data_IF_375312671469
#
_entry.id   IF_375312671469
#
_cell.length_a   1.000
_cell.length_b   1.000
_cell.length_c   1.000
_cell.angle_alpha   90.00
_cell.angle_beta   90.00
_cell.angle_gamma   90.00
#
_symmetry.space_group_name_H-M   'P 1'
#
loop_
_entity.id
_entity.type
_entity.pdbx_description
1 polymer ?
#
# COMPACT_ATOMS: atom_id res chain seq x y z
N UNK A 1 -0.31 27.42 -0.89
CA UNK A 1 0.99 26.14 -0.21
C UNK A 1 1.81 26.31 -1.18
N UNK A 2 2.97 26.79 -0.58
CA UNK A 2 4.59 26.95 -0.77
C UNK A 2 5.62 26.07 -0.72
N UNK A 3 5.31 25.45 0.38
CA UNK A 3 6.08 24.51 1.24
C UNK A 3 5.43 23.18 2.04
N UNK A 4 5.93 22.28 1.42
CA UNK A 4 5.49 20.62 1.97
C UNK A 4 6.44 19.82 2.57
N UNK A 5 6.51 19.09 3.80
CA UNK A 5 7.63 18.64 4.34
C UNK A 5 6.92 17.02 4.38
N UNK A 6 7.30 16.07 4.14
CA UNK A 6 6.85 14.82 4.54
C UNK A 6 7.53 14.24 5.06
N UNK A 7 6.90 12.92 5.87
CA UNK A 7 7.49 11.99 6.37
C UNK A 7 6.93 10.46 6.26
N UNK A 8 7.38 9.25 6.49
CA UNK A 8 7.27 8.15 6.44
C UNK A 8 8.36 7.04 5.71
N UNK A 9 8.22 5.96 6.37
CA UNK A 9 9.47 5.04 5.90
C UNK A 9 9.17 3.55 6.13
N UNK A 10 10.46 2.46 6.22
CA UNK A 10 10.68 1.44 6.65
C UNK A 10 10.28 0.48 5.64
N UNK A 11 8.91 0.98 5.03
CA UNK A 11 8.14 0.19 3.74
C UNK A 11 7.40 0.84 2.83
N UNK A 12 7.23 0.12 1.28
CA UNK A 12 6.70 0.63 0.40
C UNK A 12 5.13 1.06 0.63
N UNK A 13 4.47 1.04 1.65
CA UNK A 13 2.87 1.08 2.04
C UNK A 13 3.00 2.28 2.67
N UNK A 14 4.33 2.74 2.90
CA UNK A 14 4.12 4.30 3.57
C UNK A 14 4.79 5.05 2.99
N UNK A 15 6.06 4.97 1.78
CA UNK A 15 6.73 5.32 0.99
C UNK A 15 5.71 6.42 -0.36
N UNK A 16 4.99 4.87 -0.86
CA UNK A 16 4.08 5.61 -1.95
C UNK A 16 3.11 6.36 -1.64
N UNK A 17 2.35 6.33 -1.03
CA UNK A 17 1.47 7.46 -0.33
C UNK A 17 1.85 8.57 0.04
N UNK A 18 3.07 8.83 0.61
CA UNK A 18 3.92 9.86 0.44
C UNK A 18 3.75 10.60 -0.72
N UNK A 19 4.52 10.00 -1.65
CA UNK A 19 4.56 10.32 -3.36
C UNK A 19 3.35 10.53 -4.23
N UNK A 20 2.30 9.50 -3.55
CA UNK A 20 1.32 10.20 -4.22
C UNK A 20 0.56 11.35 -3.89
N UNK A 21 0.80 11.61 -2.70
CA UNK A 21 0.39 12.85 -2.11
C UNK A 21 1.13 14.39 -2.40
N UNK A 22 2.74 13.99 -2.97
CA UNK A 22 3.56 14.76 -3.63
C UNK A 22 2.84 15.24 -4.99
N UNK A 23 2.60 14.44 -5.41
CA UNK A 23 2.33 14.46 -7.33
C UNK A 23 0.52 15.35 -7.12
N UNK A 24 -0.07 14.66 -6.33
CA UNK A 24 -1.49 15.53 -6.41
C UNK A 24 -1.60 17.25 -5.98
N UNK A 25 -0.25 17.17 -4.71
CA UNK A 25 -0.08 18.65 -4.29
C UNK A 25 0.81 19.56 -5.52
N UNK A 26 1.48 18.88 -6.42
CA UNK A 26 2.37 19.42 -7.35
C UNK A 26 1.13 19.69 -9.03
N UNK A 27 -0.17 18.70 -9.12
CA UNK A 27 -0.63 19.37 -9.48
C UNK A 27 -1.48 20.65 -9.36
N UNK A 28 -2.15 20.61 -8.31
CA UNK A 28 -2.71 21.58 -7.80
C UNK A 28 -1.68 23.13 -7.81
N UNK A 29 -0.58 22.75 -7.42
CA UNK A 29 0.54 23.89 -6.86
C UNK A 29 1.71 23.48 -7.56
N UNK A 30 1.94 23.87 -9.13
CA UNK A 30 2.89 23.50 -9.61
C UNK A 30 4.57 24.05 -9.01
N UNK A 31 4.51 25.08 -8.10
CA UNK A 31 5.87 25.90 -7.72
C UNK A 31 6.10 25.43 -6.42
N UNK A 32 5.30 24.32 -5.39
CA UNK A 32 5.68 23.99 -4.36
C UNK A 32 6.89 23.45 -3.71
N UNK A 33 7.53 23.99 -3.07
CA UNK A 33 8.74 22.97 -2.88
C UNK A 33 8.28 21.97 -2.06
N UNK A 34 9.57 20.89 -2.15
CA UNK A 34 8.67 19.98 -1.61
C UNK A 34 10.19 19.16 -0.60
N UNK A 35 10.01 18.72 0.70
CA UNK A 35 10.94 18.12 1.52
C UNK A 35 10.63 16.88 1.90
N UNK A 36 11.22 16.28 2.17
CA UNK A 36 11.15 15.03 2.90
C UNK A 36 12.35 14.77 4.43
N UNK A 37 11.36 14.02 4.85
CA UNK A 37 12.45 13.25 6.45
C UNK A 37 12.43 11.90 6.42
N UNK A 38 13.24 11.11 6.31
CA UNK A 38 13.88 9.88 6.07
C UNK A 38 14.84 9.54 7.09
N UNK A 39 15.07 8.10 6.91
CA UNK A 39 16.57 7.29 7.28
C UNK A 39 17.62 7.17 6.65
N UNK A 40 18.58 7.74 6.90
CA UNK A 40 19.76 7.38 5.68
C UNK A 40 19.98 5.90 5.15
N UNK A 41 19.37 5.14 6.15
CA UNK A 41 19.79 3.16 5.31
C UNK A 41 18.37 3.29 4.96
N UNK A 42 17.23 3.40 5.15
CA UNK A 42 15.90 3.04 4.54
C UNK A 42 15.75 3.03 3.21
N UNK A 43 14.43 2.40 3.25
CA UNK A 43 14.11 2.09 1.76
C UNK A 43 13.81 3.43 0.84
N UNK A 44 13.30 4.35 2.01
CA UNK A 44 13.06 5.92 1.55
C UNK A 44 14.27 6.90 1.20
N UNK A 45 15.39 6.73 1.51
CA UNK A 45 16.58 7.01 0.89
C UNK A 45 17.06 6.46 -0.59
N UNK A 46 16.62 5.55 -1.05
CA UNK A 46 16.64 5.09 -2.51
C UNK A 46 15.33 5.27 -2.90
N UNK A 47 14.60 5.43 -2.30
CA UNK A 47 12.98 5.62 -3.20
C UNK A 47 12.60 7.02 -3.75
N UNK A 48 12.68 7.95 -2.65
CA UNK A 48 12.48 9.44 -2.91
C UNK A 48 13.23 10.44 -3.09
N UNK A 49 14.81 10.24 -3.43
CA UNK A 49 15.73 11.17 -4.34
C UNK A 49 15.30 11.02 -6.24
N UNK A 50 14.56 9.32 -6.31
CA UNK A 50 14.14 9.32 -7.77
C UNK A 50 12.56 9.46 -7.97
N UNK A 51 12.29 10.07 -7.10
CA UNK A 51 11.01 10.84 -7.58
C UNK A 51 10.73 12.13 -7.80
N UNK A 52 11.62 13.01 -8.20
CA UNK A 52 11.93 14.28 -8.46
C UNK A 52 12.39 15.04 -7.35
N UNK A 53 11.96 16.34 -7.81
CA UNK A 53 13.12 17.12 -6.73
C UNK A 53 12.33 17.61 -5.36
N UNK A 54 12.83 16.49 -4.72
CA UNK A 54 12.25 16.47 -3.26
C UNK A 54 13.60 16.71 -2.45
N UNK A 55 13.60 17.68 -1.80
CA UNK A 55 14.78 18.12 -0.19
C UNK A 55 14.68 16.62 0.41
N UNK A 56 16.07 15.96 0.68
CA UNK A 56 16.24 14.87 1.54
C UNK A 56 16.58 15.55 2.58
N UNK A 57 16.37 15.25 3.86
CA UNK A 57 16.59 15.24 5.23
C UNK A 57 17.02 14.07 5.64
N UNK A 58 18.41 13.42 6.24
CA UNK A 58 18.21 12.26 7.18
C UNK A 58 18.26 12.06 8.60
N UNK A 59 17.59 11.19 9.11
CA UNK A 59 17.41 11.06 10.75
C UNK A 59 17.85 9.98 11.03
N UNK A 60 18.49 10.33 12.21
CA UNK A 60 18.86 8.72 12.77
C UNK A 60 17.91 8.32 13.76
N UNK A 61 17.15 7.01 13.67
CA UNK A 61 16.16 6.76 14.38
C UNK A 61 16.16 5.01 14.40
N UNK A 62 15.58 4.30 15.17
CA UNK A 62 15.53 3.20 15.24
C UNK A 62 14.02 2.65 15.71
N UNK A 63 13.05 1.70 15.23
CA UNK A 63 12.08 1.27 15.68
C UNK A 63 12.33 0.50 17.12
N UNK A 64 10.88 0.98 18.13
CA UNK A 64 10.85 0.34 19.36
C UNK A 64 10.56 -1.42 18.90
N UNK A 65 11.36 -1.77 19.73
CA UNK A 65 11.44 -3.53 20.01
C UNK A 65 10.11 -3.42 21.25
N UNK A 66 9.63 -4.48 20.95
CA UNK A 66 8.95 -5.31 21.58
C UNK A 66 8.92 -5.86 22.94
N UNK A 67 10.21 -6.19 23.29
CA UNK A 67 10.78 -6.65 24.12
C UNK A 67 11.13 -5.62 25.34
N UNK A 68 10.79 -5.48 26.43
CA UNK A 68 11.57 -5.16 27.51
C UNK A 68 12.80 -5.03 27.60
N UNK A 69 13.81 -4.33 27.33
CA UNK A 69 14.99 -4.26 27.42
C UNK A 69 15.89 -3.19 27.36
N UNK A 70 16.87 -2.99 27.65
CA UNK A 70 18.05 -2.24 28.01
C UNK A 70 17.97 -1.41 26.55
N UNK A 71 17.99 -1.84 25.52
CA UNK A 71 18.08 -1.02 24.61
C UNK A 71 17.24 -0.26 24.00
N UNK A 72 15.40 -0.47 24.81
CA UNK A 72 14.45 0.45 25.08
C UNK A 72 15.01 2.36 25.52
N UNK A 73 16.25 2.01 26.52
CA UNK A 73 16.60 2.96 26.88
C UNK A 73 17.12 3.78 26.09
N UNK A 74 17.88 3.12 24.90
CA UNK A 74 18.67 3.89 23.63
C UNK A 74 17.91 4.26 22.61
N UNK A 75 16.61 3.58 22.50
CA UNK A 75 15.37 3.83 21.25
C UNK A 75 14.55 5.22 21.91
N UNK A 76 14.94 5.92 23.58
CA UNK A 76 14.01 6.88 23.74
C UNK A 76 15.43 7.74 23.63
N UNK A 77 16.33 8.04 23.84
CA UNK A 77 17.76 8.45 23.64
C UNK A 77 17.92 8.81 21.89
N UNK A 78 17.20 7.90 21.12
CA UNK A 78 17.53 8.23 19.74
C UNK A 78 16.10 9.08 19.14
N UNK A 79 15.43 8.26 19.70
CA UNK A 79 13.73 9.55 19.36
C UNK A 79 14.33 10.94 20.02
N UNK A 80 14.68 10.86 21.22
CA UNK A 80 15.07 12.38 21.70
C UNK A 80 15.55 13.38 20.46
N UNK A 81 16.87 12.96 20.03
CA UNK A 81 17.52 13.27 19.35
C UNK A 81 17.27 13.37 18.10
N UNK A 82 16.54 12.25 17.35
CA UNK A 82 15.68 12.83 16.44
C UNK A 82 14.81 13.66 16.12
N UNK A 83 13.97 13.75 17.41
CA UNK A 83 13.15 15.11 17.60
C UNK A 83 13.74 16.16 17.75
N UNK A 84 15.19 16.65 18.27
CA UNK A 84 15.85 17.54 17.53
C UNK A 84 16.07 17.88 16.15
N UNK A 85 16.59 16.78 15.51
CA UNK A 85 17.48 16.55 14.08
C UNK A 85 16.19 17.08 13.28
N UNK A 86 15.17 17.05 13.49
CA UNK A 86 13.61 17.06 12.80
C UNK A 86 13.07 18.32 12.95
N UNK A 87 13.39 19.05 14.59
CA UNK A 87 13.26 20.31 14.40
C UNK A 87 13.86 21.44 13.75
N UNK A 88 15.25 21.16 13.58
CA UNK A 88 16.50 21.49 12.54
C UNK A 88 15.99 21.88 11.54
N UNK A 89 16.09 20.17 10.75
CA UNK A 89 15.46 20.46 9.58
C UNK A 89 13.96 21.30 9.74
N UNK A 90 12.84 21.00 10.14
CA UNK A 90 11.48 21.78 9.99
C UNK A 90 12.28 23.56 9.97
N UNK A 91 13.05 24.27 10.38
CA UNK A 91 13.60 25.11 11.26
C UNK A 91 14.20 25.86 9.19
N UNK A 92 14.95 25.02 9.18
CA UNK A 92 15.69 25.17 7.94
C UNK A 92 14.56 25.52 6.33
N UNK A 93 14.02 24.17 6.62
CA UNK A 93 13.04 24.57 5.29
C UNK A 93 11.97 25.43 5.78
N UNK A 94 11.09 25.90 6.52
CA UNK A 94 9.94 26.19 7.20
C UNK A 94 8.82 25.89 6.22
N UNK A 95 8.39 24.51 6.22
CA UNK A 95 7.06 24.16 5.79
C UNK A 95 6.20 24.78 6.47
N UNK A 96 4.78 24.86 5.58
CA UNK A 96 3.51 25.39 5.86
C UNK A 96 2.93 24.23 6.49
N UNK A 97 2.98 22.97 6.01
CA UNK A 97 2.40 21.40 6.42
C UNK A 97 3.66 20.78 6.71
N UNK A 98 3.17 20.02 7.46
CA UNK A 98 4.05 18.67 7.68
C UNK A 98 3.07 17.14 7.55
N UNK A 99 3.78 16.53 6.86
CA UNK A 99 3.18 15.16 6.40
C UNK A 99 3.56 14.12 6.89
N UNK A 100 2.89 13.01 8.06
CA UNK A 100 2.73 11.96 8.11
C UNK A 100 2.55 10.78 6.95
N UNK A 101 2.82 9.59 6.91
CA UNK A 101 2.29 8.50 6.08
C UNK A 101 2.38 7.39 6.92
N UNK A 102 3.53 7.70 7.62
CA UNK A 102 3.56 5.81 9.13
C UNK A 102 4.55 5.91 9.03
N UNK A 103 5.05 4.70 9.82
CA UNK A 103 6.46 4.15 10.04
C UNK A 103 6.97 4.77 11.28
N UNK A 104 8.00 4.58 11.85
CA UNK A 104 8.48 5.09 13.12
C UNK A 104 9.51 5.95 12.56
N UNK A 105 9.46 6.45 11.40
CA UNK A 105 10.10 8.07 11.04
C UNK A 105 9.49 8.86 11.03
N UNK A 106 8.03 8.89 10.59
CA UNK A 106 7.13 9.79 10.79
C UNK A 106 6.53 10.11 12.65
N UNK A 107 6.89 9.52 13.76
CA UNK A 107 7.31 9.50 14.81
C UNK A 107 7.55 11.11 15.40
N UNK A 108 9.24 10.93 15.27
CA UNK A 108 9.89 12.24 15.88
C UNK A 108 9.32 13.90 14.81
N UNK A 109 9.26 13.50 13.48
CA UNK A 109 8.99 14.75 12.67
C UNK A 109 7.64 14.61 12.87
N UNK A 110 6.66 14.36 13.01
CA UNK A 110 5.30 14.94 13.60
C UNK A 110 5.15 15.37 14.73
N UNK A 111 5.78 14.86 15.66
CA UNK A 111 6.03 15.17 17.09
C UNK A 111 6.51 16.48 17.00
N UNK A 112 7.80 16.20 16.63
CA UNK A 112 8.87 18.03 16.39
C UNK A 112 7.91 18.65 15.96
N UNK A 113 7.39 18.68 14.58
CA UNK A 113 5.89 20.19 14.11
C UNK A 113 5.18 20.04 15.16
N UNK A 114 4.45 19.44 15.42
CA UNK A 114 3.20 19.47 16.54
C UNK A 114 4.04 20.20 17.90
N UNK A 115 4.93 20.42 18.02
CA UNK A 115 5.81 21.07 19.09
C UNK A 115 6.00 22.44 18.68
N UNK A 116 6.07 22.70 17.70
CA UNK A 116 6.72 23.79 16.92
C UNK A 116 5.20 24.98 16.91
N UNK A 117 4.55 24.02 17.00
CA UNK A 117 3.27 24.72 15.99
C UNK A 117 3.03 24.87 14.97
N UNK A 118 4.00 24.33 14.44
CA UNK A 118 3.41 23.84 12.74
C UNK A 118 2.35 22.89 12.09
N UNK A 119 1.78 23.40 11.57
CA UNK A 119 0.38 22.46 11.16
C UNK A 119 0.73 20.86 10.48
N UNK A 120 0.15 19.94 10.69
CA UNK A 120 0.59 18.26 10.82
C UNK A 120 -0.78 17.55 10.62
N UNK A 121 -0.38 16.60 9.65
CA UNK A 121 -1.23 15.50 8.80
C UNK A 121 -0.84 14.42 8.87
N UNK A 122 -1.54 13.13 9.30
CA UNK A 122 -1.10 12.29 9.31
C UNK A 122 -2.07 11.19 8.78
N UNK A 123 -1.93 10.47 7.83
CA UNK A 123 -2.47 9.40 6.86
C UNK A 123 -2.65 8.09 7.49
N UNK A 124 -3.44 7.33 7.95
CA UNK A 124 -3.06 6.08 8.73
C UNK A 124 -3.98 5.00 7.19
N UNK A 125 -2.90 4.56 6.74
CA UNK A 125 -3.07 3.59 6.50
C UNK A 125 -3.91 1.92 6.09
N UNK A 126 -3.93 1.36 7.34
CA UNK A 126 -4.32 0.12 7.63
C UNK A 126 -5.54 0.30 8.52
N UNK A 127 -6.24 -0.91 8.53
CA UNK A 127 -7.67 -0.70 9.88
C UNK A 127 -7.11 -1.38 11.26
N UNK A 128 -6.06 -1.57 11.62
CA UNK A 128 -5.28 -1.36 13.34
C UNK A 128 -4.50 -0.53 13.04
N UNK A 129 -4.09 0.69 13.51
CA UNK A 129 -3.76 1.72 13.58
C UNK A 129 -2.26 1.30 14.25
N UNK A 130 -1.00 1.92 13.28
CA UNK A 130 0.21 1.60 13.95
C UNK A 130 0.82 2.27 15.16
N UNK A 131 1.43 1.90 15.96
CA UNK A 131 1.96 2.11 17.07
C UNK A 131 2.68 4.38 17.17
N UNK A 132 2.75 4.54 16.09
CA UNK A 132 3.52 5.75 15.77
C UNK A 132 2.03 6.66 15.70
N UNK A 133 1.13 6.10 14.75
CA UNK A 133 -0.34 7.08 14.76
C UNK A 133 -1.05 6.72 15.82
N UNK A 134 -1.26 5.97 16.44
CA UNK A 134 -1.51 5.95 17.89
C UNK A 134 -0.80 7.06 19.46
N UNK A 135 0.19 6.75 19.07
CA UNK A 135 1.12 7.87 19.98
C UNK A 135 0.84 9.28 19.55
N UNK A 136 0.68 9.54 17.97
CA UNK A 136 0.96 10.58 17.53
C UNK A 136 -0.71 11.60 17.45
N UNK A 137 -1.51 10.63 16.96
CA UNK A 137 -3.04 11.05 17.50
C UNK A 137 -3.69 12.37 18.27
N UNK A 138 -2.79 12.23 19.27
CA UNK A 138 -3.30 13.53 20.60
C UNK A 138 -2.30 14.85 20.00
N UNK A 139 -1.30 14.46 19.25
CA UNK A 139 -0.76 15.82 18.94
C UNK A 139 -0.98 16.78 18.17
N UNK A 140 -1.09 15.52 16.61
CA UNK A 140 -1.44 16.05 15.27
C UNK A 140 -2.50 16.59 15.08
N UNK A 141 -2.63 18.08 14.06
CA UNK A 141 -3.92 18.74 13.76
C UNK A 141 -5.27 17.66 13.61
N UNK A 142 -4.58 16.77 12.15
CA UNK A 142 -5.43 15.98 11.56
C UNK A 142 -4.93 14.53 11.44
N UNK A 143 -5.77 13.80 11.74
CA UNK A 143 -5.68 11.98 10.98
C UNK A 143 -6.72 11.76 10.44
N UNK A 144 -5.99 11.17 9.21
CA UNK A 144 -6.89 10.74 8.41
C UNK A 144 -6.66 9.04 8.10
N UNK A 145 -7.68 8.71 7.63
CA UNK A 145 -7.67 7.07 7.65
C UNK A 145 -7.78 6.97 6.05
N UNK A 146 -7.32 5.58 5.49
CA UNK A 146 -7.36 4.91 4.11
C UNK A 146 -8.68 3.99 4.55
N UNK A 147 -8.72 2.72 5.70
CA UNK A 147 -10.03 1.98 5.92
C UNK A 147 -10.79 2.35 7.14
N UNK A 148 -11.96 1.93 6.68
CA UNK A 148 -12.89 2.25 7.99
C UNK A 148 -13.10 1.05 8.77
N UNK A 149 -12.92 1.73 9.66
CA UNK A 149 -12.93 0.73 11.21
C UNK A 149 -11.74 0.85 12.11
N UNK A 150 -10.87 1.84 11.63
CA UNK A 150 -9.83 2.07 12.23
C UNK A 150 -9.96 3.44 13.17
N UNK A 151 -10.94 4.00 12.86
CA UNK A 151 -11.27 5.23 13.59
C UNK A 151 -11.80 4.69 15.26
N UNK A 152 -12.11 3.33 15.86
CA UNK A 152 -12.53 3.27 16.89
C UNK A 152 -11.34 2.83 17.98
N UNK A 153 -9.68 3.10 17.48
CA UNK A 153 -8.70 2.94 18.19
C UNK A 153 -7.85 4.16 18.19
N UNK A 154 -8.95 5.18 17.28
CA UNK A 154 -7.95 6.80 17.35
C UNK A 154 -8.78 8.14 17.71
N UNK A 155 -9.80 7.65 19.11
CA UNK A 155 -10.47 8.55 19.75
C UNK A 155 -10.26 9.73 20.44
N UNK A 156 -8.86 10.06 20.47
CA UNK A 156 -7.73 11.17 20.91
C UNK A 156 -7.50 12.06 19.94
N UNK A 157 -7.69 11.73 18.58
CA UNK A 157 -7.03 12.98 17.14
C UNK A 157 -8.60 14.12 17.27
N UNK A 158 -7.34 14.75 17.32
CA UNK A 158 -8.62 16.44 17.16
C UNK A 158 -9.57 16.59 15.98
N UNK A 159 -9.16 16.08 14.80
CA UNK A 159 -9.44 15.41 13.72
C UNK A 159 -9.38 14.80 13.50
N UNK A 160 -10.60 13.70 12.71
CA UNK A 160 -10.28 12.75 12.35
C UNK A 160 -11.28 12.62 11.03
N UNK A 161 -10.80 12.38 9.81
CA UNK A 161 -11.61 12.32 8.76
C UNK A 161 -11.29 10.84 7.83
N UNK A 162 -12.03 10.53 6.57
CA UNK A 162 -11.74 8.77 6.14
C UNK A 162 -11.53 9.59 4.70
N UNK A 163 -10.23 9.41 4.33
CA UNK A 163 -9.36 10.54 2.73
C UNK A 163 -9.86 8.92 1.98
N UNK A 164 -9.56 7.54 2.43
CA UNK A 164 -9.12 7.12 1.53
C UNK A 164 -7.74 7.04 1.35
N UNK A 165 -6.61 5.91 0.62
CA UNK A 165 -5.89 6.27 0.52
C UNK A 165 -5.19 6.99 -0.73
N UNK A 166 -4.02 7.80 -1.17
CA UNK A 166 -3.67 8.14 -2.76
C UNK A 166 -3.60 7.56 -4.12
N UNK A 167 -2.96 6.63 -3.62
CA UNK A 167 -2.57 5.54 -4.37
C UNK A 167 -4.32 5.12 -5.13
N UNK A 168 -5.09 5.15 -4.27
CA UNK A 168 -6.50 4.53 -5.19
C UNK A 168 -6.79 5.62 -6.41
N UNK A 169 -5.89 6.80 -6.00
CA UNK A 169 -6.35 7.83 -7.05
C UNK A 169 -5.88 7.69 -8.27
N UNK A 170 -4.30 6.84 -8.08
CA UNK A 170 -3.45 6.49 -9.39
C UNK A 170 -4.15 5.56 -9.73
N UNK A 171 -4.31 4.62 -9.10
CA UNK A 171 -5.21 3.50 -10.05
C UNK A 171 -6.01 3.63 -11.08
N UNK A 172 -7.47 4.45 -10.31
CA UNK A 172 -8.18 4.62 -11.51
C UNK A 172 -7.81 6.12 -12.82
N UNK A 173 -6.48 6.34 -13.16
CA UNK A 173 -5.84 7.26 -14.30
C UNK A 173 -5.25 6.12 -14.85
N UNK A 174 -4.94 4.59 -14.94
CA UNK A 174 -4.67 3.83 -15.29
C UNK A 174 -5.27 2.98 -16.19
N UNK A 175 -4.42 2.56 -17.59
CA UNK A 175 -4.94 2.03 -18.53
C UNK A 175 -4.72 0.74 -18.76
N UNK A 176 -5.86 -0.07 -18.87
CA UNK A 176 -6.03 -1.35 -19.08
C UNK A 176 -5.65 -1.88 -19.97
N UNK A 177 -5.57 -0.86 -21.73
CA UNK A 177 -4.94 -1.60 -23.13
C UNK A 177 -3.59 -1.37 -22.47
N UNK A 178 -3.11 -0.27 -22.37
CA UNK A 178 -1.62 -0.48 -22.22
C UNK A 178 -1.12 -1.95 -21.28
N UNK A 179 -2.22 -2.22 -20.07
CA UNK A 179 -1.75 -3.04 -19.19
C UNK A 179 -2.30 -4.35 -20.04
N UNK A 180 -2.94 -4.48 -20.98
CA UNK A 180 -3.01 -5.93 -21.81
C UNK A 180 -1.63 -5.88 -22.58
N UNK A 181 -1.15 -4.93 -23.45
CA UNK A 181 -0.30 -4.91 -24.50
C UNK A 181 1.07 -4.76 -23.70
N UNK A 182 1.40 -4.54 -22.24
CA UNK A 182 2.42 -5.12 -21.55
C UNK A 182 2.52 -6.71 -20.89
N UNK A 183 1.65 -7.40 -21.33
CA UNK A 183 1.41 -8.81 -20.99
C UNK A 183 1.76 -9.57 -22.41
N UNK A 184 1.68 -8.73 -23.53
CA UNK A 184 1.46 -9.44 -25.12
C UNK A 184 0.02 -9.96 -24.99
N UNK A 185 -1.08 -9.18 -24.54
CA UNK A 185 -2.46 -9.73 -24.33
C UNK A 185 -3.29 -8.88 -25.38
N UNK A 186 -2.60 -7.93 -26.61
CA UNK A 186 -2.99 -7.34 -27.76
C UNK A 186 -4.48 -7.95 -28.35
N UNK A 187 -5.62 -7.57 -27.81
CA UNK A 187 -6.38 -8.21 -28.82
C UNK A 187 -7.00 -9.62 -28.28
N UNK A 188 -7.02 -9.97 -26.76
CA UNK A 188 -7.67 -10.95 -26.23
C UNK A 188 -8.45 -10.36 -25.06
N UNK A 189 -9.88 -10.92 -25.47
CA UNK A 189 -10.97 -10.15 -24.50
C UNK A 189 -10.83 -11.03 -23.41
N UNK A 190 -10.06 -12.28 -23.28
CA UNK A 190 -10.15 -13.12 -21.58
C UNK A 190 -9.81 -12.38 -20.34
N UNK A 191 -10.69 -12.50 -19.12
CA UNK A 191 -10.91 -12.04 -17.82
C UNK A 191 -9.29 -12.72 -17.46
N UNK A 192 -8.45 -11.56 -17.16
CA UNK A 192 -7.41 -11.83 -15.94
C UNK A 192 -7.27 -12.06 -14.68
N UNK A 193 -6.82 -13.37 -14.38
CA UNK A 193 -6.24 -13.56 -12.89
C UNK A 193 -5.19 -13.11 -12.70
N UNK A 194 -4.97 -11.88 -11.94
CA UNK A 194 -3.71 -11.66 -11.49
C UNK A 194 -2.94 -12.20 -10.53
N UNK A 195 -2.11 -12.57 -10.44
CA UNK A 195 -1.49 -13.20 -9.00
C UNK A 195 0.01 -13.41 -8.68
N UNK A 196 0.15 -12.10 -7.32
CA UNK A 196 1.05 -11.44 -7.43
C UNK A 196 1.26 -11.30 -5.54
N UNK A 197 2.78 -12.12 -5.44
CA UNK A 197 2.55 -12.04 -3.64
C UNK A 197 3.28 -10.68 -3.34
N UNK A 198 3.30 -9.73 -4.12
CA UNK A 198 3.80 -7.84 -3.39
C UNK A 198 5.47 -8.21 -3.83
N UNK A 199 6.14 -6.94 -4.15
CA UNK A 199 7.30 -6.43 -4.80
C UNK A 199 8.31 -7.60 -4.73
N UNK A 200 8.72 -8.47 -3.58
CA UNK A 200 9.01 -9.08 -3.21
C UNK A 200 9.04 -11.03 -3.66
N UNK A 201 8.09 -10.68 -3.98
CA UNK A 201 7.51 -12.19 -3.76
C UNK A 201 6.94 -13.00 -2.54
N UNK A 202 6.12 -14.24 -3.12
CA UNK A 202 5.59 -14.60 -2.00
C UNK A 202 5.72 -16.09 -2.06
N UNK A 203 6.60 -17.25 -1.62
CA UNK A 203 7.03 -18.03 -1.32
C UNK A 203 5.91 -19.48 -1.11
N UNK A 204 4.37 -19.03 -0.16
CA UNK A 204 3.68 -20.12 -0.07
C UNK A 204 2.74 -19.85 -1.45
N UNK A 205 2.27 -18.30 -1.80
CA UNK A 205 1.29 -18.15 -3.17
C UNK A 205 1.99 -19.08 -4.33
N UNK A 206 3.65 -18.40 -4.47
CA UNK A 206 4.04 -19.00 -5.44
C UNK A 206 4.39 -20.84 -5.78
N UNK A 207 4.05 -22.01 -4.31
CA UNK A 207 3.82 -23.30 -4.46
C UNK A 207 2.37 -23.23 -4.36
N UNK A 208 1.62 -22.80 -3.91
CA UNK A 208 0.04 -23.12 -4.19
C UNK A 208 -0.05 -23.05 -5.54
N UNK A 209 0.12 -22.22 -6.09
CA UNK A 209 -0.01 -21.29 -8.23
C UNK A 209 1.06 -22.86 -8.66
N UNK A 210 1.91 -23.24 -8.32
CA UNK A 210 2.27 -24.53 -9.01
C UNK A 210 1.98 -25.78 -8.98
N UNK A 211 1.17 -25.60 -7.23
CA UNK A 211 0.26 -27.02 -7.18
C UNK A 211 -0.95 -27.27 -8.12
N UNK A 212 -1.54 -26.30 -8.56
CA UNK A 212 -2.85 -25.89 -9.27
C UNK A 212 -2.42 -25.94 -11.05
N UNK A 213 -1.32 -25.90 -11.11
CA UNK A 213 -1.43 -25.89 -13.01
C UNK A 213 -1.83 -26.55 -13.69
N UNK A 214 -1.98 -28.02 -13.14
CA UNK A 214 -2.93 -28.90 -14.05
C UNK A 214 -4.32 -28.01 -14.29
N UNK A 215 -5.08 -27.87 -13.03
CA UNK A 215 -6.53 -27.00 -13.46
C UNK A 215 -6.46 -25.84 -14.31
N UNK A 216 -5.25 -24.93 -14.09
CA UNK A 216 -5.36 -23.81 -14.52
C UNK A 216 -5.02 -23.85 -16.08
N UNK A 217 -4.19 -25.29 -16.72
CA UNK A 217 -4.18 -25.54 -18.17
C UNK A 217 -5.34 -25.95 -19.04
N UNK A 218 -6.59 -26.39 -17.99
CA UNK A 218 -7.64 -26.88 -18.14
C UNK A 218 -9.13 -25.90 -18.73
N UNK A 219 -8.40 -24.32 -17.71
CA UNK A 219 -9.22 -23.95 -17.68
C UNK A 219 -8.84 -22.17 -18.99
N UNK A 220 -9.57 -22.73 -19.99
CA UNK A 220 -8.82 -21.90 -21.30
C UNK A 220 -9.65 -20.89 -21.88
N UNK A 221 -11.06 -20.45 -20.82
CA UNK A 221 -11.37 -18.77 -20.91
C UNK A 221 -11.02 -17.95 -20.24
N UNK A 222 -9.74 -18.05 -19.08
CA UNK A 222 -9.60 -17.39 -18.23
C UNK A 222 -7.64 -16.78 -19.05
N UNK A 223 -7.25 -15.93 -18.61
CA UNK A 223 -5.79 -15.90 -18.89
C UNK A 223 -4.91 -15.71 -17.38
N UNK A 224 -4.16 -16.28 -16.77
CA UNK A 224 -3.33 -16.09 -15.41
C UNK A 224 -2.41 -15.30 -15.86
N UNK A 225 -2.00 -14.54 -14.74
CA UNK A 225 -0.79 -13.42 -15.07
C UNK A 225 0.45 -13.94 -13.76
N UNK A 226 0.91 -14.29 -13.38
CA UNK A 226 1.38 -15.09 -12.61
C UNK A 226 2.91 -13.98 -11.97
N UNK A 227 2.74 -13.27 -11.17
CA UNK A 227 4.25 -12.35 -10.42
C UNK A 227 4.42 -13.53 -9.67
N UNK A 228 5.81 -14.01 -9.61
CA UNK A 228 6.68 -14.45 -9.11
C UNK A 228 7.39 -13.88 -7.88
N UNK A 229 7.82 -12.63 -7.85
CA UNK A 229 8.55 -11.96 -7.47
C UNK A 229 10.43 -12.20 -7.92
N UNK A 230 11.25 -10.98 -7.92
CA UNK A 230 12.76 -11.45 -8.83
C UNK A 230 13.14 -12.20 -8.16
N UNK A 231 13.61 -12.63 -6.59
CA UNK A 231 14.45 -13.35 -6.27
C UNK A 231 13.34 -15.04 -6.38
N UNK A 232 12.13 -15.46 -6.78
CA UNK A 232 11.68 -16.93 -6.96
C UNK A 232 11.69 -17.15 -8.57
N UNK A 233 12.07 -15.90 -9.55
CA UNK A 233 11.58 -16.60 -10.77
C UNK A 233 12.48 -17.59 -11.48
N UNK A 234 13.63 -17.77 -11.17
CA UNK A 234 14.02 -18.41 -11.62
C UNK A 234 13.54 -19.96 -11.07
N UNK A 235 13.72 -20.48 -9.84
CA UNK A 235 13.25 -21.24 -9.17
C UNK A 235 11.72 -21.82 -9.62
N UNK A 236 10.66 -20.52 -9.53
CA UNK A 236 9.74 -21.08 -10.29
C UNK A 236 9.54 -21.56 -11.57
N UNK A 237 9.76 -21.02 -12.57
CA UNK A 237 10.64 -20.82 -14.17
C UNK A 237 10.95 -22.49 -14.18
N UNK A 238 12.02 -23.05 -13.98
CA UNK A 238 12.47 -24.46 -13.53
C UNK A 238 11.36 -25.48 -13.45
N UNK A 239 10.32 -25.26 -12.26
CA UNK A 239 9.47 -25.94 -12.21
C UNK A 239 8.61 -25.96 -12.91
N UNK A 240 8.08 -25.06 -13.86
CA UNK A 240 7.14 -24.85 -14.73
C UNK A 240 7.69 -25.88 -16.09
N UNK A 241 8.84 -26.39 -16.34
CA UNK A 241 9.35 -27.81 -16.96
C UNK A 241 9.22 -27.29 -18.36
N UNK A 242 9.33 -25.94 -18.66
CA UNK A 242 9.58 -25.35 -20.11
C UNK A 242 8.48 -26.05 -20.83
N UNK A 243 6.97 -26.48 -20.31
CA UNK A 243 5.64 -26.65 -20.99
C UNK A 243 5.16 -25.16 -20.93
N UNK A 244 5.00 -24.67 -22.26
CA UNK A 244 4.05 -23.36 -22.48
C UNK A 244 2.88 -23.57 -22.15
N UNK A 245 2.25 -22.62 -21.37
CA UNK A 245 0.58 -22.60 -21.07
C UNK A 245 0.10 -21.22 -22.14
N UNK A 246 -0.80 -21.05 -22.94
CA UNK A 246 -1.34 -20.32 -23.55
C UNK A 246 -1.84 -19.49 -22.93
N UNK A 247 -2.37 -20.02 -21.86
CA UNK A 247 -3.84 -19.06 -20.89
C UNK A 247 -2.52 -18.91 -19.68
N UNK A 248 -0.99 -18.89 -19.84
CA UNK A 248 -0.11 -18.25 -18.50
C UNK A 248 0.89 -17.47 -19.12
N UNK A 249 0.97 -16.21 -18.33
CA UNK A 249 2.07 -15.47 -18.53
C UNK A 249 2.69 -15.14 -16.92
N UNK A 250 3.98 -15.58 -16.91
CA UNK A 250 4.65 -15.24 -15.87
C UNK A 250 6.08 -14.41 -16.67
N UNK A 251 5.79 -13.14 -15.07
CA UNK A 251 6.55 -12.60 -14.50
C UNK A 251 7.60 -12.24 -13.36
N UNK A 252 9.04 -11.79 -13.65
CA UNK A 252 9.42 -11.58 -12.02
C UNK A 252 9.13 -10.77 -11.24
N UNK A 253 8.62 -9.30 -12.26
CA UNK A 253 8.19 -8.11 -11.13
C UNK A 253 6.47 -7.29 -12.56
N UNK A 254 5.93 -6.72 -12.36
CA UNK A 254 5.54 -5.61 -12.91
C UNK A 254 5.73 -4.53 -12.70
N UNK A 255 6.57 -3.32 -13.75
CA UNK A 255 7.07 -2.57 -13.62
C UNK A 255 5.76 -1.61 -13.47
N UNK A 256 4.65 -1.73 -14.95
CA UNK A 256 3.42 -0.63 -14.71
C UNK A 256 2.39 -1.37 -14.10
N UNK A 257 2.12 -1.79 -12.76
CA UNK A 257 1.52 -2.26 -12.23
C UNK A 257 -0.42 -1.95 -12.19
N UNK A 258 -0.32 -0.37 -11.90
CA UNK A 258 -1.73 0.22 -12.09
C UNK A 258 -2.33 -0.21 -13.93
N UNK A 259 -1.69 -0.23 -14.80
CA UNK A 259 -2.13 -0.56 -15.56
C UNK A 259 -2.56 -2.10 -15.88
N UNK A 260 -1.57 -2.89 -15.91
CA UNK A 260 -2.32 -4.42 -15.40
C UNK A 260 -3.34 -4.08 -14.38
N UNK A 261 -3.22 -4.01 -13.11
CA UNK A 261 -4.84 -4.14 -11.83
C UNK A 261 -6.15 -3.07 -13.10
N UNK A 262 -5.80 -2.20 -13.79
CA UNK A 262 -7.20 -1.44 -14.86
C UNK A 262 -7.75 -2.68 -15.72
N UNK A 263 -7.29 -3.82 -16.04
CA UNK A 263 -6.95 -5.14 -17.16
C UNK A 263 -7.54 -6.11 -16.57
N UNK A 264 -7.30 -6.09 -14.60
CA UNK A 264 -7.71 -7.13 -13.97
C UNK A 264 -9.31 -7.84 -13.50
N UNK A 265 -9.54 -8.82 -13.95
CA UNK A 265 -10.73 -9.16 -13.05
C UNK A 265 -10.91 -9.63 -12.04
N UNK A 266 -9.73 -10.21 -11.35
CA UNK A 266 -9.75 -10.84 -9.79
C UNK A 266 -7.81 -11.02 -10.01
N UNK A 267 -7.92 -10.67 -8.67
CA UNK A 267 -6.75 -10.49 -7.85
C UNK A 267 -6.44 -11.48 -7.09
N UNK A 268 -4.91 -12.10 -6.97
CA UNK A 268 -4.87 -12.93 -5.67
C UNK A 268 -3.76 -12.32 -5.65
N UNK A 269 -3.92 -12.08 -3.50
CA UNK A 269 -2.50 -11.40 -3.46
C UNK A 269 -2.02 -11.40 -2.16
N UNK A 270 -1.18 -10.67 -1.45
CA UNK A 270 -1.54 -10.44 -0.09
C UNK A 270 -2.04 -8.80 0.18
N UNK A 271 -2.70 -8.42 1.25
CA UNK A 271 -3.75 -7.25 1.98
C UNK A 271 -3.05 -6.29 2.39
N UNK A 272 -2.27 -5.66 1.90
CA UNK A 272 -1.23 -4.39 1.85
C UNK A 272 -2.24 -3.60 1.70
N UNK A 273 -2.44 -2.51 2.47
CA UNK A 273 -3.43 -1.18 2.74
C UNK A 273 -3.62 -0.43 1.61
N UNK A 274 -2.37 0.19 0.66
CA UNK A 274 -2.46 1.00 -0.47
C UNK A 274 -2.95 -0.10 -1.41
N UNK A 275 -2.47 -1.51 -1.61
CA UNK A 275 -3.10 -2.41 -2.48
C UNK A 275 -4.05 -2.39 -2.33
N UNK A 276 -4.89 -2.51 -1.07
CA UNK A 276 -6.38 -2.59 -1.11
C UNK A 276 -7.07 -1.32 -1.77
N UNK A 277 -6.29 -0.16 -1.46
CA UNK A 277 -6.99 1.07 -2.18
C UNK A 277 -7.27 1.06 -3.32
N UNK A 278 -6.00 0.67 -3.92
CA UNK A 278 -5.78 0.37 -5.59
C UNK A 278 -7.14 -1.03 -6.22
N UNK A 279 -7.53 -1.52 -5.63
CA UNK A 279 -8.52 -2.93 -5.75
C UNK A 279 -9.65 -2.06 -5.84
N UNK A 280 -9.71 -1.92 -4.83
CA UNK A 280 -11.21 -0.91 -3.95
C UNK A 280 -11.77 -0.05 -5.14
N UNK A 281 -10.41 1.42 -5.32
CA UNK A 281 -10.87 2.58 -6.34
C UNK A 281 -11.02 2.01 -7.45
N UNK A 282 -10.31 0.50 -8.09
CA UNK A 282 -10.79 0.11 -9.45
C UNK A 282 -11.87 -1.09 -9.52
N UNK A 283 -12.85 -1.22 -8.29
CA UNK A 283 -13.66 -2.53 -8.37
C UNK A 283 -13.39 -3.79 -8.77
N UNK A 284 -12.02 -4.09 -8.11
CA UNK A 284 -11.03 -5.88 -8.47
C UNK A 284 -11.68 -6.69 -7.21
N UNK A 285 -12.50 -7.76 -7.62
CA UNK A 285 -12.35 -9.01 -6.85
C UNK A 285 -11.34 -9.06 -6.30
N UNK A 286 -10.85 -9.82 -4.94
CA UNK A 286 -9.82 -10.30 -4.45
C UNK A 286 -9.82 -11.35 -3.58
N UNK A 287 -8.95 -12.14 -3.62
CA UNK A 287 -8.45 -13.61 -3.03
C UNK A 287 -7.01 -12.86 -2.28
N UNK A 288 -7.67 -12.77 -1.19
CA UNK A 288 -6.34 -12.10 -0.30
C UNK A 288 -5.79 -13.37 0.79
N UNK A 289 -4.31 -13.34 0.70
CA UNK A 289 -3.61 -14.07 1.77
C UNK A 289 -2.42 -13.38 2.43
N UNK A 290 -3.02 -12.73 3.09
CA UNK A 290 -2.34 -12.00 4.23
C UNK A 290 -1.05 -12.94 4.97
N UNK A 291 0.03 -11.86 4.89
CA UNK A 291 1.42 -12.36 5.31
C UNK A 291 1.17 -12.49 7.14
N UNK A 292 1.40 -13.69 7.54
CA UNK A 292 1.72 -14.07 9.21
C UNK A 292 3.21 -12.71 9.20
N UNK A 293 3.86 -12.76 9.18
CA UNK A 293 5.25 -12.00 9.20
C UNK A 293 5.38 -10.47 9.92
N UNK A 294 4.00 -9.90 9.23
CA UNK A 294 4.15 -8.35 9.73
C UNK A 294 3.82 -8.18 10.67
N UNK A 295 4.08 -6.65 11.08
CA UNK A 295 3.99 -5.97 12.54
C UNK A 295 2.28 -5.64 12.63
N UNK A 296 1.62 -6.24 13.82
CA UNK A 296 1.09 -6.87 14.60
C UNK A 296 -0.25 -7.36 13.65
N UNK A 297 0.08 -8.12 12.48
CA UNK A 297 -0.80 -8.70 11.90
C UNK A 297 -1.57 -7.67 11.45
N UNK A 298 -1.27 -6.77 10.94
CA UNK A 298 -2.29 -6.04 9.95
C UNK A 298 -2.74 -6.60 9.23
N UNK A 299 -2.08 -7.27 7.89
CA UNK A 299 -2.88 -7.65 6.95
C UNK A 299 -4.28 -8.76 7.08
N UNK A 300 -3.93 -9.51 8.16
CA UNK A 300 -4.96 -10.23 8.05
C UNK A 300 -6.16 -9.14 8.28
N UNK A 301 -5.94 -8.60 9.50
CA UNK A 301 -7.12 -7.70 10.29
C UNK A 301 -7.76 -7.06 8.64
N UNK A 302 -7.25 -6.28 7.73
CA UNK A 302 -7.27 -5.17 6.13
C UNK A 302 -7.96 -6.65 5.45
N UNK A 303 -7.51 -7.96 5.12
CA UNK A 303 -7.86 -9.11 4.39
C UNK A 303 -9.60 -9.21 5.39
N UNK A 304 -9.83 -9.51 6.43
CA UNK A 304 -10.64 -9.50 7.39
C UNK A 304 -11.93 -8.32 6.98
N UNK A 305 -11.63 -7.28 7.05
CA UNK A 305 -12.01 -6.16 6.76
C UNK A 305 -13.02 -6.22 5.66
N UNK A 306 -12.09 -6.32 4.33
CA UNK A 306 -12.80 -6.57 3.15
C UNK A 306 -13.62 -7.47 2.55
N UNK A 307 -12.70 -8.86 3.06
CA UNK A 307 -14.22 -9.99 3.30
C UNK A 307 -15.67 -9.88 3.94
N UNK A 308 -15.40 -9.01 5.42
CA UNK A 308 -17.08 -8.65 5.89
C UNK A 308 -17.50 -7.37 4.92
N UNK A 309 -16.96 -6.97 4.23
CA UNK A 309 -17.45 -6.14 2.99
C UNK A 309 -18.02 -6.66 2.21
N UNK A 310 -17.83 -8.14 1.94
CA UNK A 310 -18.17 -8.45 0.62
C UNK A 310 -17.22 -8.53 -0.54
N UNK A 311 -16.05 -7.77 -0.27
CA UNK A 311 -15.67 -6.80 -1.36
C UNK A 311 -14.42 -7.98 -2.00
N UNK A 312 -13.91 -9.08 -1.20
CA UNK A 312 -12.89 -10.52 -1.37
C UNK A 312 -13.37 -11.46 -0.63
N UNK A 313 -12.12 -12.31 -0.50
CA UNK A 313 -12.29 -13.43 -0.01
C UNK A 313 -10.82 -14.01 0.81
N UNK A 314 -10.80 -14.28 2.06
CA UNK A 314 -9.43 -14.46 3.17
C UNK A 314 -9.02 -15.77 2.87
N UNK A 315 -7.88 -16.40 2.61
CA UNK A 315 -7.10 -17.64 2.88
C UNK A 315 -5.94 -17.62 3.87
N UNK A 316 -6.19 -18.04 5.02
CA UNK A 316 -5.02 -17.63 5.92
C UNK A 316 -3.70 -18.49 5.61
N UNK A 317 -2.43 -17.62 5.41
CA UNK A 317 -1.40 -18.74 4.52
C UNK A 317 -1.09 -20.34 5.02
N UNK A 318 -1.36 -20.20 6.36
CA UNK A 318 -1.65 -21.78 7.22
C UNK A 318 -2.53 -22.90 6.31
N UNK A 319 -3.51 -22.33 5.65
CA UNK A 319 -4.85 -22.61 5.09
C UNK A 319 -4.42 -22.82 3.40
N UNK A 320 -3.29 -22.32 2.88
CA UNK A 320 -3.03 -21.75 1.88
C UNK A 320 -2.63 -23.23 0.93
N UNK A 321 -3.36 -24.23 0.22
CA UNK A 321 -2.83 -25.01 -0.51
C UNK A 321 -3.16 -24.57 -1.98
N UNK A 322 -2.73 -25.55 -3.16
CA UNK A 322 -3.35 -25.51 -4.82
C UNK A 322 -4.92 -25.17 -4.71
N UNK A 323 -5.55 -26.51 -3.94
CA UNK A 323 -6.62 -26.65 -3.92
C UNK A 323 -7.91 -25.73 -3.20
N UNK A 324 -7.41 -25.33 -2.22
CA UNK A 324 -8.05 -23.95 -1.03
C UNK A 324 -7.94 -22.85 -2.42
N UNK A 325 -6.82 -22.79 -2.69
CA UNK A 325 -6.65 -21.54 -3.76
C UNK A 325 -7.35 -21.14 -5.38
N UNK A 326 -7.33 -22.98 -5.91
CA UNK A 326 -8.09 -22.80 -7.14
C UNK A 326 -9.61 -23.16 -6.63
N UNK A 327 -9.91 -23.48 -5.49
CA UNK A 327 -11.43 -23.51 -5.58
C UNK A 327 -11.91 -22.40 -5.18
N UNK A 328 -10.93 -21.04 -4.25
CA UNK A 328 -11.62 -19.88 -4.30
C UNK A 328 -11.58 -19.14 -5.81
N UNK A 329 -10.88 -19.54 -6.30
CA UNK A 329 -10.75 -18.83 -7.69
C UNK A 329 -11.61 -19.04 -8.94
N UNK A 330 -12.20 -20.55 -8.73
CA UNK A 330 -13.36 -21.12 -9.81
C UNK A 330 -14.57 -20.73 -8.97
N UNK A 331 -14.73 -20.49 -8.01
CA UNK A 331 -16.15 -20.26 -6.69
C UNK A 331 -16.33 -18.63 -7.42
N UNK A 332 -15.43 -18.22 -7.51
CA UNK A 332 -15.59 -16.51 -8.47
C UNK A 332 -16.14 -16.23 -9.95
N UNK A 333 -15.13 -16.88 -10.66
CA UNK A 333 -14.72 -16.55 -12.07
C UNK A 333 -15.51 -17.41 -12.84
N UNK A 334 -16.43 -18.76 -11.94
CA UNK A 334 -17.67 -19.24 -12.82
C UNK A 334 -18.39 -18.95 -12.73
N UNK A 335 -19.08 -17.89 -11.64
CA UNK A 335 -20.11 -17.06 -11.32
C UNK A 335 -20.01 -16.04 -11.53
N UNK A 336 -20.42 -15.71 -12.59
CA UNK A 336 -20.71 -13.89 -13.03
C UNK A 336 -21.45 -13.37 -12.19
N UNK A 337 -22.50 -13.67 -11.16
CA UNK A 337 -23.34 -12.92 -10.30
C UNK A 337 -22.47 -13.17 -9.06
N UNK A 338 -21.55 -13.52 -8.42
CA UNK A 338 -20.46 -13.70 -7.58
C UNK A 338 -19.70 -12.72 -7.60
N UNK A 339 -19.49 -12.63 -9.46
CA UNK A 339 -18.11 -12.14 -9.80
C UNK A 339 -18.34 -10.76 -9.63
N UNK A 340 -19.77 -10.41 -10.36
CA UNK A 340 -20.58 -8.82 -10.30
C UNK A 340 -20.69 -8.32 -8.65
N UNK A 341 -21.28 -9.01 -7.90
CA UNK A 341 -21.24 -8.39 -6.53
C UNK A 341 -20.37 -8.43 -5.64
N UNK A 342 -19.37 -8.98 -5.90
CA UNK A 342 -18.11 -8.81 -5.23
C UNK A 342 -17.18 -7.58 -5.83
N UNK A 343 -17.20 -7.30 -6.87
CA UNK A 343 -17.00 -6.05 -7.78
C UNK A 343 -17.44 -5.05 -7.42
N UNK A 344 -18.72 -4.92 -7.01
CA UNK A 344 -19.42 -3.83 -6.67
C UNK A 344 -19.34 -3.52 -5.15
N UNK A 345 -19.09 -4.36 -4.19
CA UNK A 345 -18.53 -4.19 -3.47
C UNK A 345 -17.68 -4.29 -3.04
N UNK A 346 -16.69 -3.97 -3.70
CA UNK A 346 -15.27 -3.23 -3.79
C UNK A 346 -15.71 -1.73 -4.22
N UNK A 347 -16.17 -1.94 -5.41
CA UNK A 347 -16.12 -0.46 -5.71
C UNK A 347 -16.67 0.52 -4.62
N UNK A 348 -17.95 0.18 -4.09
CA UNK A 348 -18.50 0.69 -3.31
C UNK A 348 -17.46 1.35 -2.07
N UNK A 349 -16.59 0.56 -1.33
CA UNK A 349 -15.19 0.99 -0.28
C UNK A 349 -14.35 1.74 -0.77
N UNK A 350 -14.53 1.92 -2.29
CA UNK A 350 -12.94 2.48 -3.08
C UNK A 350 -13.31 4.28 -3.04
N UNK A 351 -12.32 4.95 -2.91
CA UNK A 351 -11.99 6.44 -2.84
C UNK A 351 -11.48 6.79 -4.14
N UNK A 352 -11.14 7.07 -5.44
CA UNK A 352 -11.09 7.44 -6.64
C UNK A 352 -10.53 8.35 -6.31
N UNK A 353 -11.36 9.21 -5.24
CA UNK A 353 -10.90 10.99 -5.24
C UNK A 353 -9.76 11.32 -3.95
N UNK A 354 -9.35 10.08 -3.26
CA UNK A 354 -8.62 10.04 -1.74
C UNK A 354 -7.52 11.42 -1.79
N UNK A 355 -6.81 11.80 -2.97
CA UNK A 355 -5.31 12.70 -3.10
C UNK A 355 -6.23 13.66 -3.60
N UNK A 356 -7.12 14.00 -3.82
CA UNK A 356 -7.53 15.55 -4.04
C UNK A 356 -8.17 15.87 -2.62
N UNK A 357 -8.98 15.03 -2.09
CA UNK A 357 -9.83 15.18 -0.40
C UNK A 357 -8.45 15.45 0.31
N UNK A 358 -7.57 14.48 -0.03
CA UNK A 358 -6.38 14.96 1.50
C UNK A 358 -5.66 16.22 0.81
N UNK A 359 -5.16 16.55 -0.58
CA UNK A 359 -5.07 17.79 -0.84
C UNK A 359 -6.15 19.24 -0.19
N UNK A 360 -7.05 19.00 -0.40
CA UNK A 360 -7.92 19.79 0.32
C UNK A 360 -7.91 20.10 1.52
N UNK A 361 -7.79 19.09 2.45
CA UNK A 361 -7.51 19.05 4.32
C UNK A 361 -6.48 19.65 4.23
N UNK A 362 -5.48 18.82 3.64
CA UNK A 362 -3.46 19.94 3.71
C UNK A 362 -3.86 21.78 3.75
N UNK A 363 -4.45 21.94 2.74
CA UNK A 363 -4.92 23.40 2.25
C UNK A 363 -5.71 23.95 3.72
N UNK A 364 -7.05 23.34 4.14
CA UNK A 364 -7.65 23.79 5.41
C UNK A 364 -6.71 23.47 6.34
N UNK A 365 -5.59 22.90 6.69
CA UNK A 365 -4.75 22.79 8.34
C UNK A 365 -3.72 23.73 8.13
N UNK A 366 -3.24 24.01 7.04
CA UNK A 366 -2.42 25.15 6.49
C UNK A 366 -2.22 26.38 6.58
N UNK A 367 -3.82 26.85 6.72
CA UNK A 367 -4.44 27.89 6.48
C UNK A 367 -4.84 28.69 8.33
#
# INVERSE_FOLDING_TARGET
MKKILLSGGGTGGHIYPALSIVQAVRRRFPDVEVAYIGTKNGLEATIVPKAGDIRFFDVEIQGFKRKLSLDNVQTVAKFLKAVRDCKEAIRSFEPEVVVGTGGYVSGPTLYAAAKMNVPTFILEPDVLPGLTTRFLTRYVDTVAVSLSGSEQYLTKAKRLIHTGNPRGTEAVQADAVKGRASLGLEGSDKPIVLIAGGSRGAKPINEAVLAMLPRMREFKELHFVFVTGEVHYDEVTAKLNNEPMDNLTVQPFIYNMPDVLAATSLMVGRSGASFLAELTALGIPSILVPSPYVTNNHQEMNARWLEEQGAGRMILERELTGNTLWTAIEAIMKDPESHHHMSEASKRLGRPDAAEVIVDELVRVSS
#
